data_IF_541803664016
#
_entry.id   IF_541803664016
#
_cell.length_a   1.000
_cell.length_b   1.000
_cell.length_c   1.000
_cell.angle_alpha   90.00
_cell.angle_beta   90.00
_cell.angle_gamma   90.00
#
_symmetry.space_group_name_H-M   'P 1'
#
loop_
_entity.id
_entity.type
_entity.pdbx_description
1 polymer ?
#
# COMPACT_ATOMS: atom_id res chain seq x y z
N UNK A 1 -22.85 18.09 -8.09
CA UNK A 1 -21.00 17.86 -7.74
C UNK A 1 -20.88 18.84 -7.14
N UNK A 2 -20.37 18.27 -6.02
CA UNK A 2 -19.59 19.32 -4.77
C UNK A 2 -18.46 19.43 -5.03
N UNK A 3 -18.27 21.22 -5.02
CA UNK A 3 -17.51 21.49 -4.98
C UNK A 3 -16.51 21.76 -3.11
N UNK A 4 -16.99 22.16 -2.48
CA UNK A 4 -16.18 22.28 -1.03
C UNK A 4 -17.26 21.37 -0.04
N UNK A 5 -16.33 20.67 0.89
CA UNK A 5 -16.83 20.23 1.92
C UNK A 5 -15.66 20.68 3.04
N UNK A 6 -16.90 21.54 4.36
CA UNK A 6 -16.13 21.78 5.49
C UNK A 6 -15.43 23.41 5.31
N UNK A 7 -15.23 23.82 4.03
CA UNK A 7 -14.77 24.81 3.70
C UNK A 7 -13.52 24.48 2.86
N UNK A 8 -13.28 23.32 2.74
CA UNK A 8 -12.11 22.86 1.70
C UNK A 8 -12.68 22.22 0.48
N UNK A 9 -11.53 22.39 -0.61
CA UNK A 9 -12.37 22.25 -2.19
C UNK A 9 -11.88 20.47 -1.72
N UNK A 10 -12.95 20.21 -2.49
CA UNK A 10 -12.99 18.87 -2.51
C UNK A 10 -12.56 18.20 -4.24
N UNK A 11 -11.89 16.89 -4.37
CA UNK A 11 -11.13 16.38 -5.40
C UNK A 11 -12.26 14.93 -5.32
N UNK A 12 -12.54 14.50 -6.54
CA UNK A 12 -12.81 13.26 -6.96
C UNK A 12 -12.06 12.34 -6.68
N UNK A 13 -12.19 10.68 -6.30
CA UNK A 13 -11.48 9.52 -6.00
C UNK A 13 -9.93 9.47 -6.76
N UNK A 14 -8.54 9.36 -6.61
CA UNK A 14 -7.73 8.96 -7.61
C UNK A 14 -7.99 7.45 -8.27
N UNK A 15 -7.26 7.23 -9.22
CA UNK A 15 -7.47 5.11 -9.82
C UNK A 15 -7.05 4.43 -8.57
N UNK A 16 -6.09 4.84 -7.82
CA UNK A 16 -5.63 3.55 -6.41
C UNK A 16 -6.52 3.76 -5.52
N UNK A 17 -7.20 4.96 -5.17
CA UNK A 17 -8.93 5.26 -4.27
C UNK A 17 -9.72 4.58 -4.99
N UNK A 18 -10.05 4.40 -6.23
CA UNK A 18 -11.41 3.73 -6.62
C UNK A 18 -11.23 2.23 -6.52
N UNK A 19 -9.52 1.85 -6.84
CA UNK A 19 -9.66 0.46 -6.72
C UNK A 19 -9.44 0.06 -5.54
N UNK A 20 -9.41 0.06 -4.24
CA UNK A 20 -9.37 -0.41 -2.92
C UNK A 20 -11.34 -0.08 -2.73
N UNK A 21 -11.69 0.60 -3.32
CA UNK A 21 -13.12 0.61 -3.22
C UNK A 21 -14.08 -0.36 -4.11
N UNK A 22 -13.47 -0.34 -4.86
CA UNK A 22 -13.77 -1.83 -5.89
C UNK A 22 -13.99 -2.75 -5.11
N UNK A 23 -12.72 -3.28 -4.70
CA UNK A 23 -12.05 -4.27 -3.64
C UNK A 23 -13.08 -4.64 -2.45
N UNK A 24 -13.81 -3.46 -1.83
CA UNK A 24 -13.89 -3.35 -0.24
C UNK A 24 -15.22 -4.05 0.03
N UNK A 25 -15.93 -3.25 -1.38
CA UNK A 25 -17.57 -4.06 -0.88
C UNK A 25 -17.25 -5.67 -0.72
N UNK A 26 -16.48 -6.72 -1.61
CA UNK A 26 -16.34 -8.41 -1.50
C UNK A 26 -15.72 -8.91 0.01
N UNK A 27 -15.63 -7.92 0.76
CA UNK A 27 -15.08 -8.20 2.12
C UNK A 27 -15.91 -7.92 3.03
N UNK A 28 -15.94 -8.65 4.54
CA UNK A 28 -16.78 -8.39 5.60
C UNK A 28 -17.43 -7.05 5.96
N UNK A 29 -16.24 -6.58 5.98
CA UNK A 29 -16.18 -4.69 6.25
C UNK A 29 -14.86 -4.19 5.78
N UNK A 30 -14.76 -2.83 5.79
CA UNK A 30 -14.12 -1.68 5.81
C UNK A 30 -12.43 -1.85 6.37
N UNK A 31 -12.64 -2.41 7.15
CA UNK A 31 -11.00 -2.81 8.21
C UNK A 31 -10.31 -3.86 7.11
N UNK A 32 -10.57 -4.28 6.32
CA UNK A 32 -9.36 -5.36 5.42
C UNK A 32 -8.73 -4.23 4.29
N UNK A 33 -8.69 -3.17 4.78
CA UNK A 33 -8.30 -2.06 3.96
C UNK A 33 -7.59 -1.20 5.07
N UNK A 34 -6.99 -1.70 6.47
CA UNK A 34 -6.55 -1.53 7.31
C UNK A 34 -4.64 -1.96 7.31
N UNK A 35 -4.13 -0.87 7.27
CA UNK A 35 -2.54 -1.40 7.37
C UNK A 35 -1.97 -0.23 8.90
N UNK A 36 -1.49 -1.90 9.40
CA UNK A 36 -0.85 -1.80 11.22
C UNK A 36 0.57 -2.26 10.93
N UNK A 37 1.20 -0.88 11.62
CA UNK A 37 2.77 -1.78 12.10
C UNK A 37 3.03 -0.96 13.15
N UNK A 38 3.86 -1.53 13.64
CA UNK A 38 4.70 -0.78 15.00
C UNK A 38 6.30 -0.25 14.54
N UNK A 39 6.77 0.54 14.79
CA UNK A 39 7.97 1.18 14.71
C UNK A 39 8.33 1.84 16.12
N UNK A 40 9.79 0.83 16.82
CA UNK A 40 10.18 0.37 17.99
C UNK A 40 11.68 0.90 17.93
N UNK A 41 12.38 1.25 18.97
CA UNK A 41 13.64 0.83 19.23
C UNK A 41 14.35 0.65 20.75
N UNK A 42 15.01 0.45 20.67
CA UNK A 42 15.72 0.00 22.58
C UNK A 42 16.43 1.11 22.92
N UNK A 43 15.39 2.47 23.15
CA UNK A 43 16.14 3.13 23.90
C UNK A 43 14.82 4.29 24.60
N UNK A 44 15.27 4.71 25.63
CA UNK A 44 14.18 5.59 26.63
C UNK A 44 13.94 7.15 25.41
N UNK A 45 12.64 7.07 25.29
CA UNK A 45 11.91 8.18 24.93
C UNK A 45 11.51 9.22 25.25
N UNK A 46 11.69 10.51 24.39
CA UNK A 46 11.02 11.98 25.19
C UNK A 46 9.86 11.68 24.91
N UNK A 47 8.66 11.21 25.32
CA UNK A 47 7.18 11.00 25.24
C UNK A 47 6.65 12.46 24.97
N UNK A 48 7.13 13.69 25.79
CA UNK A 48 6.19 14.84 25.04
C UNK A 48 7.08 15.12 23.84
N UNK A 49 8.11 14.90 23.76
CA UNK A 49 8.65 15.31 22.56
C UNK A 49 8.35 14.59 21.42
N UNK A 50 7.94 13.38 21.43
CA UNK A 50 7.39 12.26 20.70
C UNK A 50 6.27 12.93 20.07
N UNK A 51 5.42 13.41 21.22
CA UNK A 51 3.93 13.63 20.87
C UNK A 51 4.28 14.54 20.23
N UNK A 52 4.83 15.91 20.03
CA UNK A 52 4.98 17.07 19.46
C UNK A 52 5.84 16.72 17.58
N UNK A 53 6.53 16.01 17.69
CA UNK A 53 6.97 15.40 16.55
C UNK A 53 5.86 14.92 15.43
N UNK A 54 5.09 14.18 16.13
CA UNK A 54 4.13 13.18 15.84
C UNK A 54 3.31 14.17 14.97
N UNK A 55 2.64 15.32 15.82
CA UNK A 55 1.57 16.43 15.42
C UNK A 55 1.82 17.18 14.35
N UNK A 56 3.79 17.23 14.34
CA UNK A 56 4.11 18.27 13.15
C UNK A 56 4.22 17.54 12.14
N UNK A 57 4.52 16.12 12.16
CA UNK A 57 4.87 15.27 10.88
C UNK A 57 3.03 15.39 10.24
N UNK A 58 2.04 14.91 11.34
CA UNK A 58 0.86 15.49 10.40
C UNK A 58 0.40 16.46 10.02
N UNK A 59 0.84 17.94 10.19
CA UNK A 59 0.70 18.78 10.27
C UNK A 59 1.55 19.08 8.38
N UNK A 60 3.11 18.58 8.56
CA UNK A 60 3.14 18.33 7.48
C UNK A 60 3.23 17.75 6.26
N UNK A 61 2.25 16.78 6.38
CA UNK A 61 1.65 15.67 5.49
C UNK A 61 0.64 15.21 5.16
N UNK A 62 -0.10 16.24 4.40
CA UNK A 62 -1.47 16.34 3.43
C UNK A 62 -2.00 15.09 2.90
N UNK A 63 -1.38 13.98 3.04
CA UNK A 63 -1.74 12.68 2.49
C UNK A 63 -2.64 12.12 3.82
N UNK A 64 -1.48 12.32 5.33
CA UNK A 64 -2.30 11.91 6.33
C UNK A 64 -3.73 12.60 6.59
N UNK A 65 -3.82 13.88 6.49
CA UNK A 65 -5.58 14.80 6.67
C UNK A 65 -6.21 14.07 5.47
N UNK A 66 -6.09 13.31 4.64
CA UNK A 66 -7.10 13.49 3.57
C UNK A 66 -8.63 12.77 4.45
N UNK A 67 -9.64 13.46 4.31
CA UNK A 67 -11.08 12.28 4.66
C UNK A 67 -11.99 12.32 3.24
N UNK A 68 -12.87 11.56 3.48
CA UNK A 68 -13.94 11.63 2.53
C UNK A 68 -14.95 11.85 2.74
N UNK A 69 -15.84 12.33 1.82
CA UNK A 69 -17.42 12.88 2.16
C UNK A 69 -18.19 12.14 0.68
N UNK A 70 -19.66 11.89 0.79
CA UNK A 70 -20.39 11.67 -0.53
C UNK A 70 -21.45 12.50 -1.06
N UNK A 71 -21.26 12.32 -1.76
CA UNK A 71 -22.83 13.92 -2.43
C UNK A 71 -24.05 13.27 -2.07
N UNK A 72 -25.30 13.65 -2.42
CA UNK A 72 -26.56 12.98 -2.25
C UNK A 72 -26.66 11.92 -3.26
N UNK A 73 -25.97 12.07 -4.17
CA UNK A 73 -26.30 10.48 -5.23
C UNK A 73 -24.98 9.65 -4.83
N UNK A 74 -24.50 9.57 -3.91
CA UNK A 74 -23.63 8.55 -3.16
C UNK A 74 -22.17 8.79 -3.88
N UNK A 75 -21.75 9.62 -4.92
CA UNK A 75 -20.33 9.57 -4.72
C UNK A 75 -20.10 10.05 -3.99
N UNK A 76 -18.64 9.68 -4.01
CA UNK A 76 -17.61 9.74 -3.14
C UNK A 76 -16.50 10.57 -3.66
N UNK A 77 -16.16 11.83 -2.58
CA UNK A 77 -15.15 12.51 -3.10
C UNK A 77 -13.86 12.91 -1.33
N UNK A 78 -12.39 13.17 -2.29
CA UNK A 78 -11.55 13.76 -1.30
C UNK A 78 -11.42 15.23 -0.64
N UNK A 79 -10.92 15.44 0.64
CA UNK A 79 -10.55 16.89 0.84
C UNK A 79 -9.61 16.54 1.89
N UNK A 80 -8.69 17.54 1.84
CA UNK A 80 -7.77 18.11 2.80
C UNK A 80 -8.04 18.84 3.46
N UNK A 81 -8.01 18.28 5.01
CA UNK A 81 -7.88 19.01 6.15
C UNK A 81 -6.94 19.95 6.81
N UNK A 82 -6.99 21.30 6.87
CA UNK A 82 -6.04 22.33 8.10
C UNK A 82 -5.52 21.32 8.76
N UNK A 83 -4.17 21.26 9.19
CA UNK A 83 -3.36 20.82 10.22
C UNK A 83 -4.45 21.17 11.56
N UNK A 84 -4.59 20.23 12.27
CA UNK A 84 -5.02 20.17 13.80
C UNK A 84 -4.33 19.96 14.54
N UNK A 85 -4.33 19.74 15.85
CA UNK A 85 -3.22 18.97 16.65
C UNK A 85 -4.27 18.20 17.52
N UNK A 86 -3.87 16.90 17.08
CA UNK A 86 -4.37 15.36 17.86
C UNK A 86 -3.45 15.52 19.10
N UNK A 87 -4.48 14.36 20.09
CA UNK A 87 -4.14 13.99 21.21
C UNK A 87 -3.86 12.19 20.50
N UNK A 88 -2.27 12.35 21.24
CA UNK A 88 -1.95 10.66 20.83
C UNK A 88 -1.83 10.11 22.15
N UNK A 89 -2.45 8.89 21.83
CA UNK A 89 -2.53 8.12 22.61
C UNK A 89 -0.91 7.04 23.09
N UNK A 90 -1.34 7.32 24.08
CA UNK A 90 0.24 6.11 25.01
C UNK A 90 -0.56 4.59 25.87
N UNK A 91 0.57 3.60 25.23
CA UNK A 91 0.05 2.74 25.93
C UNK A 91 1.43 1.81 25.79
N UNK A 92 1.22 1.55 27.25
CA UNK A 92 2.34 0.76 28.29
C UNK A 92 2.07 -0.57 28.61
N UNK A 93 2.88 -1.25 27.80
CA UNK A 93 2.99 -2.93 28.21
C UNK A 93 3.67 -3.62 28.48
N UNK A 94 4.67 -2.76 29.42
CA UNK A 94 5.98 -3.58 30.02
C UNK A 94 5.37 -4.14 31.16
N UNK A 95 4.30 -4.08 31.75
CA UNK A 95 3.24 -5.37 32.46
C UNK A 95 2.90 -6.92 31.69
N UNK A 96 2.90 -6.34 30.31
CA UNK A 96 2.50 -7.95 29.52
C UNK A 96 3.26 -8.31 28.80
N UNK A 97 3.25 -9.44 28.32
CA UNK A 97 4.49 -10.29 27.19
C UNK A 97 4.50 -9.64 25.96
N UNK A 98 5.33 -9.67 25.08
CA UNK A 98 5.23 -9.38 23.60
C UNK A 98 3.88 -10.12 22.91
N UNK A 99 3.84 -11.20 22.96
CA UNK A 99 2.03 -11.71 22.23
C UNK A 99 1.56 -11.46 22.85
N UNK A 100 1.03 -11.18 23.93
CA UNK A 100 -0.23 -10.18 24.35
C UNK A 100 -0.19 -8.72 24.22
N UNK A 101 1.32 -7.99 23.84
CA UNK A 101 1.26 -6.36 23.00
C UNK A 101 1.11 -6.68 22.09
N UNK A 102 1.30 -8.07 21.33
CA UNK A 102 0.95 -7.95 19.77
C UNK A 102 -0.15 -8.13 19.39
N UNK A 103 -0.93 -9.35 19.97
CA UNK A 103 -1.90 -9.48 19.97
C UNK A 103 -3.50 -8.60 20.65
N UNK A 104 -2.65 -7.15 21.32
CA UNK A 104 -3.44 -6.52 21.35
C UNK A 104 -3.90 -5.48 20.25
N UNK A 105 -2.44 -4.94 20.01
CA UNK A 105 -2.29 -4.16 18.50
C UNK A 105 -3.11 -4.96 17.18
N UNK A 106 -3.13 -6.03 16.97
CA UNK A 106 -3.53 -6.88 16.60
C UNK A 106 -5.03 -6.70 16.10
N UNK A 107 -6.07 -6.49 17.25
CA UNK A 107 -7.18 -6.08 17.35
C UNK A 107 -7.21 -4.84 17.09
N UNK A 108 -6.67 -4.08 17.28
CA UNK A 108 -6.80 -2.93 16.49
C UNK A 108 -7.00 -2.60 15.29
N UNK A 109 -6.00 -3.35 14.13
CA UNK A 109 -6.46 -3.55 12.80
C UNK A 109 -7.90 -4.39 12.77
N UNK A 110 -8.51 -4.69 13.13
CA UNK A 110 -9.94 -5.35 13.10
C UNK A 110 -11.11 -4.52 12.65
N UNK A 111 -10.64 -2.96 13.53
CA UNK A 111 -11.73 -2.08 13.70
C UNK A 111 -11.98 -1.06 12.48
N UNK A 112 -12.94 -1.49 12.26
CA UNK A 112 -13.27 -0.66 10.98
C UNK A 112 -13.02 1.43 11.23
N UNK A 113 -12.47 2.05 10.29
CA UNK A 113 -12.44 3.51 10.40
C UNK A 113 -13.54 3.55 9.82
N UNK A 114 -13.93 4.99 10.52
CA UNK A 114 -15.41 6.17 10.32
C UNK A 114 -14.88 6.82 8.88
N UNK A 115 -14.96 6.08 7.57
CA UNK A 115 -15.13 6.44 6.64
C UNK A 115 -15.16 7.51 5.55
N UNK A 116 -16.24 8.66 6.20
CA UNK A 116 -16.83 10.22 6.40
C UNK A 116 -16.62 10.74 7.41
N UNK A 117 -15.25 11.81 6.82
CA UNK A 117 -15.48 13.36 7.25
C UNK A 117 -14.96 13.00 9.02
N UNK A 118 -13.96 12.03 8.83
CA UNK A 118 -13.27 11.50 10.02
C UNK A 118 -12.13 11.47 9.97
N UNK A 119 -10.81 11.11 10.61
CA UNK A 119 -9.64 10.62 10.33
C UNK A 119 -9.43 9.30 10.02
N UNK A 120 -8.80 8.78 9.30
CA UNK A 120 -8.58 7.44 8.34
C UNK A 120 -6.98 6.99 8.66
N UNK A 121 -6.68 7.84 9.85
CA UNK A 121 -4.92 7.12 10.50
C UNK A 121 -5.51 7.23 11.98
N UNK A 122 -4.98 6.50 12.70
CA UNK A 122 -4.30 6.46 14.27
C UNK A 122 -2.75 6.03 14.50
N UNK A 123 -2.22 6.92 15.79
CA UNK A 123 -0.85 6.50 15.92
C UNK A 123 -1.08 6.45 17.48
N UNK A 124 -0.10 5.27 18.01
CA UNK A 124 -0.29 5.33 19.48
C UNK A 124 1.40 5.36 19.92
N UNK A 125 1.59 5.86 20.94
CA UNK A 125 3.10 5.81 21.47
C UNK A 125 2.69 4.59 22.48
N UNK A 126 3.98 4.01 22.36
CA UNK A 126 3.94 2.10 22.79
C UNK A 126 5.60 2.33 23.00
N UNK A 127 5.28 1.62 24.66
CA UNK A 127 6.18 0.92 25.24
C UNK A 127 6.16 -0.18 25.42
N UNK A 128 6.93 -1.43 24.93
CA UNK A 128 7.32 -2.81 24.64
C UNK A 128 7.79 -3.38 26.20
N UNK A 129 7.40 -4.70 26.24
CA UNK A 129 8.08 -5.36 27.24
C UNK A 129 9.74 -5.59 27.33
N UNK A 130 9.93 -5.84 26.34
CA UNK A 130 11.64 -5.96 26.06
C UNK A 130 12.24 -4.50 26.10
N UNK A 131 11.60 -3.71 26.23
CA UNK A 131 12.40 -2.78 26.86
C UNK A 131 12.57 -1.66 25.58
N UNK A 132 12.04 -1.68 24.27
CA UNK A 132 11.92 -0.99 22.69
C UNK A 132 10.64 -0.36 23.17
N UNK A 133 10.82 1.42 22.83
CA UNK A 133 9.68 2.07 22.93
C UNK A 133 9.68 2.78 21.52
N UNK A 134 8.26 3.28 20.73
CA UNK A 134 8.28 3.46 19.66
C UNK A 134 6.93 3.94 19.53
N UNK A 135 6.14 4.13 18.39
CA UNK A 135 4.70 3.70 17.88
C UNK A 135 4.23 2.83 17.52
N UNK A 136 3.15 3.06 17.33
CA UNK A 136 2.12 1.77 16.42
C UNK A 136 1.13 2.82 15.48
N UNK A 137 1.49 2.75 14.29
CA UNK A 137 0.68 3.17 13.63
C UNK A 137 -0.45 2.21 12.64
N UNK A 138 -1.47 2.72 12.53
CA UNK A 138 -2.93 2.09 12.15
C UNK A 138 -3.33 3.28 10.79
N UNK A 139 -3.34 2.71 9.68
CA UNK A 139 -4.12 3.69 8.63
C UNK A 139 -5.00 3.26 7.34
N UNK A 140 -5.72 3.75 6.96
CA UNK A 140 -6.96 2.85 6.29
C UNK A 140 -5.98 3.43 4.55
N UNK A 141 -5.60 2.15 3.73
CA UNK A 141 -4.99 1.63 2.48
C UNK A 141 -5.74 2.75 1.32
N UNK A 142 -6.73 3.18 1.66
CA UNK A 142 -7.23 4.33 0.63
C UNK A 142 -6.42 5.91 0.84
N UNK A 143 -5.84 5.78 2.00
CA UNK A 143 -5.13 7.11 1.98
C UNK A 143 -3.83 6.95 2.27
N UNK A 144 -2.99 5.71 2.56
CA UNK A 144 -1.76 5.54 3.07
C UNK A 144 -1.31 3.97 2.19
N UNK A 145 -0.28 3.90 1.80
CA UNK A 145 0.29 3.04 1.01
C UNK A 145 1.99 2.64 1.48
N UNK A 146 2.63 1.94 1.39
CA UNK A 146 3.89 1.52 2.19
C UNK A 146 4.92 2.97 1.90
N UNK A 147 5.32 3.75 1.00
CA UNK A 147 5.57 4.58 0.36
C UNK A 147 5.39 5.49 1.51
N UNK A 148 4.00 5.92 1.44
CA UNK A 148 4.08 7.20 2.30
C UNK A 148 3.95 6.59 3.68
N UNK A 149 3.67 5.55 4.28
CA UNK A 149 4.17 5.42 5.66
C UNK A 149 5.55 5.58 6.11
N UNK A 150 6.37 4.85 4.85
CA UNK A 150 7.81 4.77 5.61
C UNK A 150 8.04 6.58 5.51
N UNK A 151 7.30 7.65 4.58
CA UNK A 151 7.96 8.80 4.31
C UNK A 151 7.37 9.67 5.66
N UNK A 152 6.11 9.16 6.34
CA UNK A 152 5.54 10.01 7.63
C UNK A 152 6.16 9.21 9.05
N UNK A 153 6.48 7.74 9.06
CA UNK A 153 7.11 7.33 10.16
C UNK A 153 8.31 7.99 9.79
N UNK A 154 9.48 8.39 8.69
CA UNK A 154 10.80 8.46 8.49
C UNK A 154 10.98 10.37 9.50
N UNK A 155 9.53 11.04 8.66
CA UNK A 155 9.55 12.16 9.29
C UNK A 155 9.26 12.70 10.47
N UNK A 156 8.70 11.79 11.05
CA UNK A 156 8.51 11.58 12.86
C UNK A 156 9.92 11.16 13.81
N UNK A 157 10.37 10.63 13.03
CA UNK A 157 12.03 10.45 13.64
C UNK A 157 13.21 11.62 13.14
N UNK A 158 13.08 11.83 11.86
CA UNK A 158 13.55 12.84 11.71
C UNK A 158 13.55 14.80 12.54
N UNK A 159 12.33 14.30 13.08
CA UNK A 159 11.46 15.97 13.74
C UNK A 159 12.08 15.45 15.27
N UNK A 160 11.86 14.38 15.35
CA UNK A 160 12.12 14.05 17.24
C UNK A 160 13.74 14.27 17.21
N UNK A 161 14.47 13.70 16.53
CA UNK A 161 15.98 13.94 16.29
C UNK A 161 16.45 15.15 15.88
N UNK A 162 15.98 15.44 15.26
CA UNK A 162 16.17 17.41 15.13
C UNK A 162 15.88 18.18 16.52
N UNK A 163 15.09 17.75 17.19
CA UNK A 163 14.32 18.69 18.32
C UNK A 163 15.41 17.87 19.57
N UNK A 164 16.04 16.86 19.68
CA UNK A 164 16.65 16.22 20.93
C UNK A 164 18.27 16.67 20.78
N UNK A 165 18.62 16.50 19.47
CA UNK A 165 20.24 16.48 19.15
C UNK A 165 20.67 17.15 18.63
N UNK A 166 21.99 17.84 18.81
CA UNK A 166 22.57 19.38 18.56
C UNK A 166 22.85 19.21 17.10
N UNK A 167 23.00 19.98 16.40
CA UNK A 167 23.66 19.32 14.84
C UNK A 167 22.63 18.37 13.87
N UNK A 168 21.31 18.08 14.16
CA UNK A 168 20.56 16.91 12.91
C UNK A 168 19.90 18.29 12.17
N UNK A 169 19.82 17.67 11.20
CA UNK A 169 18.45 19.48 10.14
C UNK A 169 17.46 18.82 10.46
N UNK A 170 16.91 19.88 9.67
CA UNK A 170 15.23 19.88 10.08
C UNK A 170 14.67 19.28 8.80
N UNK A 171 13.96 18.25 9.27
CA UNK A 171 14.13 17.13 7.70
C UNK A 171 13.48 18.27 6.54
N UNK A 172 13.42 18.08 5.18
CA UNK A 172 12.80 18.57 4.23
C UNK A 172 11.64 18.57 4.09
N UNK A 173 11.11 19.41 3.25
CA UNK A 173 9.30 19.20 2.98
C UNK A 173 9.14 18.31 2.35
N UNK A 174 7.70 17.67 3.01
CA UNK A 174 7.27 16.99 2.19
C UNK A 174 6.49 17.67 1.20
N UNK A 175 6.62 16.41 -0.23
CA UNK A 175 5.84 16.69 -1.25
C UNK A 175 4.24 17.21 -1.44
N UNK A 176 3.70 17.96 -2.01
CA UNK A 176 2.11 18.50 -1.74
C UNK A 176 1.44 16.88 -2.28
N UNK A 177 0.59 17.06 -1.55
CA UNK A 177 -0.42 15.56 -2.20
C UNK A 177 -1.36 15.68 -3.34
N UNK A 178 -1.72 17.15 -2.79
CA UNK A 178 -2.95 18.57 -3.67
C UNK A 178 -2.59 18.11 -4.87
N UNK A 179 -0.99 18.59 -4.78
CA UNK A 179 -0.30 18.41 -6.45
C UNK A 179 -0.38 17.39 -6.88
N UNK A 180 0.02 16.29 -6.38
CA UNK A 180 0.64 14.78 -7.08
C UNK A 180 -1.24 14.01 -8.08
N UNK A 181 -2.57 14.52 -6.55
CA UNK A 181 -3.58 14.05 -7.68
C UNK A 181 -3.72 15.21 -8.47
N UNK A 182 -3.52 16.50 -8.58
CA UNK A 182 -4.03 17.35 -9.56
C UNK A 182 -2.99 16.90 -11.13
N UNK A 183 -1.95 16.18 -10.92
CA UNK A 183 -0.99 15.80 -12.41
C UNK A 183 -1.62 14.29 -12.52
N UNK A 184 -2.10 13.47 -11.75
CA UNK A 184 -3.32 12.17 -11.71
C UNK A 184 -4.29 12.29 -12.67
N UNK A 185 -5.11 13.39 -11.92
CA UNK A 185 -6.10 13.93 -13.32
C UNK A 185 -6.01 15.08 -13.89
N UNK A 186 -4.55 15.62 -14.05
CA UNK A 186 -4.64 16.02 -16.14
C UNK A 186 -3.81 15.05 -16.77
N UNK A 187 -3.33 13.78 -15.87
CA UNK A 187 -2.51 12.51 -17.08
C UNK A 187 -4.25 11.76 -17.45
N UNK A 188 -5.22 11.31 -16.51
CA UNK A 188 -6.54 11.20 -16.73
C UNK A 188 -7.41 11.53 -17.74
N UNK A 189 -6.94 13.63 -18.21
CA UNK A 189 -7.80 14.12 -18.86
C UNK A 189 -7.86 13.69 -19.98
N UNK A 190 -7.06 12.77 -20.93
CA UNK A 190 -6.80 12.66 -22.15
C UNK A 190 -5.24 13.26 -22.59
N UNK A 191 -4.71 13.23 -21.85
CA UNK A 191 -3.31 13.48 -22.26
C UNK A 191 -2.50 12.33 -23.45
N UNK A 192 -1.33 13.15 -23.79
CA UNK A 192 -1.11 12.85 -25.01
C UNK A 192 0.30 11.65 -24.66
N UNK A 193 -0.09 11.10 -23.46
CA UNK A 193 0.95 9.85 -22.58
C UNK A 193 0.11 9.11 -21.97
N UNK A 194 -1.20 9.34 -21.50
CA UNK A 194 -2.17 8.59 -21.48
C UNK A 194 -2.93 7.72 -22.65
N UNK A 195 -3.03 8.77 -23.83
CA UNK A 195 -3.45 8.16 -25.15
C UNK A 195 -2.05 6.98 -25.90
N UNK A 196 -0.71 7.66 -25.64
CA UNK A 196 0.02 6.54 -25.62
C UNK A 196 0.14 5.16 -25.23
N UNK A 197 -0.02 5.43 -24.17
CA UNK A 197 -0.23 3.92 -22.78
C UNK A 197 -1.55 3.55 -23.39
N UNK A 198 -2.54 3.97 -23.34
CA UNK A 198 -4.40 3.27 -23.97
C UNK A 198 -3.89 2.03 -25.14
N UNK A 199 -2.94 3.19 -26.25
CA UNK A 199 -2.65 2.45 -27.73
C UNK A 199 -1.38 0.92 -27.12
N UNK A 200 -0.96 1.66 -26.30
CA UNK A 200 0.32 0.67 -25.78
C UNK A 200 -0.71 -0.98 -25.11
N UNK A 201 -1.35 -0.77 -24.54
CA UNK A 201 -2.08 -1.46 -23.59
C UNK A 201 -3.01 -2.65 -24.15
N UNK A 202 -3.32 -1.36 -25.56
CA UNK A 202 -4.77 -2.20 -26.37
C UNK A 202 -4.13 -3.18 -27.45
N UNK A 203 -2.73 -2.74 -28.21
CA UNK A 203 -2.08 -4.15 -28.69
C UNK A 203 -1.93 -5.25 -27.96
N UNK A 204 -1.11 -4.56 -26.61
CA UNK A 204 -0.74 -5.98 -26.06
C UNK A 204 -1.86 -6.92 -25.83
N UNK A 205 -2.79 -6.51 -25.55
CA UNK A 205 -4.61 -7.54 -25.22
C UNK A 205 -4.76 -7.94 -26.45
N UNK A 206 -4.81 -7.62 -28.08
CA UNK A 206 -5.18 -7.76 -28.89
C UNK A 206 -4.25 -9.19 -29.27
N UNK A 207 -2.70 -8.90 -28.92
CA UNK A 207 -2.28 -10.38 -29.38
C UNK A 207 -2.60 -11.52 -28.65
N UNK A 208 -3.57 -11.45 -27.60
CA UNK A 208 -3.89 -12.66 -27.32
C UNK A 208 -4.38 -12.30 -25.60
N UNK A 209 -5.51 -13.27 -25.43
CA UNK A 209 -6.60 -13.16 -24.33
C UNK A 209 -5.51 -13.22 -22.96
N UNK A 210 -5.34 -13.02 -22.20
CA UNK A 210 -4.04 -13.14 -20.85
C UNK A 210 -5.10 -14.83 -20.22
N UNK A 211 -4.16 -15.38 -20.39
CA UNK A 211 -4.07 -16.36 -19.52
C UNK A 211 -4.37 -16.51 -17.53
N UNK A 212 -5.05 -16.71 -17.29
CA UNK A 212 -4.60 -16.36 -15.51
C UNK A 212 -3.81 -18.00 -15.07
N UNK A 213 -3.18 -18.01 -14.44
CA UNK A 213 -1.99 -19.07 -14.20
C UNK A 213 -2.82 -19.16 -12.82
N UNK A 214 -2.71 -20.68 -11.86
CA UNK A 214 -3.21 -21.34 -10.32
C UNK A 214 -1.65 -21.70 -9.85
N UNK A 215 -1.37 -21.16 -8.74
CA UNK A 215 -0.38 -22.11 -7.67
C UNK A 215 -0.35 -23.40 -8.12
N UNK A 216 -1.93 -24.23 -7.84
CA UNK A 216 -1.71 -25.51 -8.19
C UNK A 216 -1.83 -26.48 -9.53
N UNK A 217 -1.67 -24.89 -10.44
CA UNK A 217 -1.41 -25.76 -11.95
C UNK A 217 -3.21 -25.95 -12.46
N UNK A 218 -2.94 -27.31 -13.72
CA UNK A 218 -4.37 -26.79 -14.17
C UNK A 218 -5.41 -27.81 -13.64
N UNK A 219 -5.69 -28.18 -12.37
CA UNK A 219 -6.35 -29.17 -11.81
C UNK A 219 -7.31 -28.23 -11.11
N UNK A 220 -7.12 -27.43 -10.61
CA UNK A 220 -8.15 -26.13 -9.92
C UNK A 220 -8.82 -25.78 -11.04
N UNK A 221 -8.65 -24.88 -11.91
CA UNK A 221 -9.09 -24.72 -13.00
C UNK A 221 -10.03 -25.43 -13.82
N UNK A 222 -9.44 -26.67 -14.42
CA UNK A 222 -9.78 -27.80 -14.61
C UNK A 222 -11.70 -28.15 -13.91
N UNK A 223 -11.17 -28.40 -12.54
CA UNK A 223 -12.80 -28.13 -11.49
C UNK A 223 -13.17 -27.25 -11.57
N UNK A 224 -13.03 -26.41 -11.43
CA UNK A 224 -13.87 -24.70 -11.84
C UNK A 224 -14.43 -24.77 -12.96
N UNK A 225 -13.74 -25.08 -14.51
CA UNK A 225 -14.77 -25.25 -15.50
C UNK A 225 -16.23 -26.56 -15.63
N UNK A 226 -15.93 -27.59 -15.02
CA UNK A 226 -16.54 -28.54 -14.47
C UNK A 226 -17.61 -28.10 -13.70
N UNK A 227 -17.22 -26.93 -12.11
CA UNK A 227 -18.42 -26.44 -11.57
C UNK A 227 -19.05 -25.23 -12.15
N UNK A 228 -18.57 -24.73 -13.03
CA UNK A 228 -19.46 -23.72 -13.90
C UNK A 228 -19.96 -24.16 -14.82
N UNK A 229 -19.64 -25.07 -15.69
CA UNK A 229 -20.21 -25.82 -16.76
C UNK A 229 -19.36 -24.80 -18.01
N UNK A 230 -18.13 -24.10 -17.70
CA UNK A 230 -18.15 -23.64 -18.77
C UNK A 230 -16.45 -23.91 -19.13
N UNK A 231 -16.63 -24.38 -20.02
CA UNK A 231 -14.83 -24.68 -20.85
C UNK A 231 -13.55 -23.99 -21.07
N UNK A 232 -14.87 -22.85 -21.57
CA UNK A 232 -13.73 -21.65 -21.75
C UNK A 232 -13.21 -20.84 -20.88
N UNK A 233 -13.91 -21.25 -19.46
CA UNK A 233 -13.09 -20.53 -18.46
C UNK A 233 -11.44 -20.36 -18.85
N UNK A 234 -10.90 -19.37 -18.03
CA UNK A 234 -9.79 -19.37 -18.17
C UNK A 234 -9.09 -19.02 -16.75
N UNK A 235 -9.52 -18.49 -15.98
CA UNK A 235 -9.01 -18.40 -14.16
C UNK A 235 -9.53 -19.38 -13.56
N UNK A 236 -8.81 -20.07 -12.64
CA UNK A 236 -9.18 -20.36 -11.05
C UNK A 236 -9.27 -19.05 -10.21
N UNK A 237 -10.78 -18.72 -10.43
CA UNK A 237 -10.83 -17.92 -8.88
C UNK A 237 -11.33 -18.02 -7.86
N UNK A 238 -10.87 -17.58 -6.76
CA UNK A 238 -11.34 -18.36 -5.17
C UNK A 238 -12.88 -17.98 -5.19
N UNK A 239 -13.86 -18.99 -5.11
CA UNK A 239 -15.35 -18.81 -4.57
C UNK A 239 -15.40 -19.00 -2.79
N UNK A 240 -14.80 -18.50 -2.15
CA UNK A 240 -15.17 -18.57 -0.67
C UNK A 240 -15.57 -17.26 -0.04
N UNK A 241 -16.39 -17.70 1.35
CA UNK A 241 -16.34 -16.58 2.05
C UNK A 241 -15.21 -16.50 3.35
N UNK A 242 -14.42 -17.02 3.79
CA UNK A 242 -12.98 -17.27 4.07
C UNK A 242 -12.41 -15.91 3.40
N UNK A 243 -12.30 -15.38 4.61
CA UNK A 243 -11.51 -14.29 4.62
C UNK A 243 -10.02 -14.21 5.80
N UNK A 244 -9.94 -15.21 6.02
CA UNK A 244 -9.02 -15.67 6.91
C UNK A 244 -7.37 -15.59 5.66
N UNK A 245 -6.35 -15.16 6.74
CA UNK A 245 -5.17 -15.18 6.20
C UNK A 245 -3.75 -15.41 7.21
N UNK A 246 -2.67 -16.08 6.35
CA UNK A 246 -1.95 -16.27 6.93
C UNK A 246 -0.72 -15.56 6.55
N UNK A 247 0.33 -14.83 7.28
CA UNK A 247 1.84 -14.70 7.12
C UNK A 247 2.70 -15.50 7.04
N UNK A 248 3.60 -16.07 6.37
CA UNK A 248 4.75 -16.70 6.43
C UNK A 248 5.97 -16.21 6.11
N UNK A 249 6.77 -15.92 7.18
CA UNK A 249 8.02 -15.32 6.66
C UNK A 249 8.76 -16.25 6.35
N UNK A 250 9.75 -15.75 5.40
CA UNK A 250 11.01 -16.54 5.13
C UNK A 250 12.36 -16.09 5.15
N UNK A 251 13.50 -16.11 5.46
CA UNK A 251 14.42 -16.02 5.39
C UNK A 251 15.96 -16.42 4.53
N UNK A 252 16.12 -15.77 3.62
CA UNK A 252 17.16 -16.23 2.68
C UNK A 252 18.70 -16.75 3.86
N UNK A 253 19.49 -17.34 3.99
CA UNK A 253 20.91 -17.46 4.94
C UNK A 253 21.60 -16.61 3.30
N UNK A 254 22.71 -16.21 4.10
CA UNK A 254 24.01 -15.31 3.84
C UNK A 254 23.93 -15.45 2.09
N UNK A 255 24.50 -16.89 2.04
CA UNK A 255 25.23 -17.06 0.87
C UNK A 255 23.97 -17.08 -0.56
N UNK A 256 23.35 -18.11 -0.29
CA UNK A 256 22.01 -17.75 -1.53
C UNK A 256 21.31 -16.46 -1.43
N UNK A 257 21.50 -15.34 -0.60
CA UNK A 257 21.35 -14.12 -0.86
C UNK A 257 22.17 -13.51 -1.58
N UNK A 258 23.61 -13.33 -1.14
CA UNK A 258 24.91 -13.06 -2.04
C UNK A 258 24.66 -13.67 -3.23
N UNK A 259 24.76 -14.59 -3.91
CA UNK A 259 24.77 -15.27 -5.46
C UNK A 259 23.83 -14.72 -5.85
N UNK A 260 22.26 -14.28 -4.82
CA UNK A 260 21.23 -13.56 -6.10
C UNK A 260 21.74 -12.23 -6.45
N UNK A 261 22.19 -11.80 -5.30
CA UNK A 261 22.56 -10.34 -5.14
C UNK A 261 23.97 -10.05 -6.31
N UNK A 262 24.95 -10.70 -6.31
CA UNK A 262 26.03 -10.76 -7.65
C UNK A 262 25.63 -11.23 -9.06
N UNK A 263 24.61 -12.03 -8.98
CA UNK A 263 23.69 -12.35 -10.65
C UNK A 263 22.95 -11.00 -10.86
N UNK A 264 22.59 -10.52 -9.48
CA UNK A 264 21.69 -8.86 -10.03
C UNK A 264 22.55 -8.15 -10.75
N UNK A 265 23.88 -7.69 -10.04
CA UNK A 265 25.14 -6.84 -10.29
C UNK A 265 25.37 -7.43 -11.79
N UNK A 266 25.91 -8.49 -11.56
CA UNK A 266 26.63 -8.88 -13.36
C UNK A 266 25.99 -8.62 -14.21
N UNK A 267 24.30 -8.56 -14.30
CA UNK A 267 23.29 -8.90 -15.52
C UNK A 267 22.70 -7.87 -15.88
N UNK A 268 23.18 -6.92 -14.62
CA UNK A 268 22.08 -5.47 -14.58
C UNK A 268 20.67 -5.56 -14.59
N UNK A 269 20.14 -6.59 -13.66
CA UNK A 269 19.09 -6.87 -13.62
C UNK A 269 18.47 -6.35 -11.64
N UNK A 270 17.29 -6.15 -12.22
CA UNK A 270 16.60 -5.84 -10.24
C UNK A 270 16.45 -7.58 -9.66
N UNK A 271 16.52 -7.21 -8.75
CA UNK A 271 15.95 -8.71 -7.35
C UNK A 271 14.82 -8.53 -8.10
N UNK A 272 13.98 -7.89 -8.23
CA UNK A 272 12.45 -7.87 -8.54
C UNK A 272 12.12 -8.93 -10.04
N UNK A 273 12.65 -8.00 -10.65
CA UNK A 273 12.82 -8.23 -11.80
C UNK A 273 13.09 -10.26 -11.74
N UNK A 274 14.18 -10.64 -11.26
CA UNK A 274 14.75 -11.98 -11.12
C UNK A 274 13.34 -12.59 -10.55
N UNK A 275 12.93 -12.03 -9.35
CA UNK A 275 12.09 -12.91 -8.82
C UNK A 275 10.68 -12.67 -9.74
N UNK A 276 10.06 -12.01 -10.72
CA UNK A 276 9.42 -12.19 -11.25
C UNK A 276 9.48 -13.08 -12.57
N UNK A 277 10.61 -13.13 -12.80
CA UNK A 277 10.92 -14.25 -13.95
C UNK A 277 11.07 -15.62 -13.07
N UNK A 278 11.68 -15.99 -12.21
CA UNK A 278 11.65 -17.34 -11.35
C UNK A 278 10.10 -17.50 -11.58
N UNK A 279 9.30 -16.93 -10.79
CA UNK A 279 7.66 -17.37 -10.72
C UNK A 279 7.47 -17.20 -11.56
N UNK A 280 7.60 -16.85 -13.14
CA UNK A 280 7.00 -16.73 -14.46
C UNK A 280 7.19 -18.41 -14.40
N UNK A 281 8.42 -18.75 -14.59
CA UNK A 281 9.28 -19.91 -15.14
C UNK A 281 8.25 -21.00 -14.13
N UNK A 282 8.12 -21.24 -13.05
CA UNK A 282 7.21 -21.52 -12.01
C UNK A 282 6.23 -22.12 -12.40
N UNK A 283 5.45 -20.89 -13.19
CA UNK A 283 3.93 -20.84 -13.29
C UNK A 283 4.08 -21.86 -14.69
N UNK A 284 4.86 -21.20 -15.33
CA UNK A 284 4.49 -21.90 -16.96
C UNK A 284 5.30 -23.87 -17.05
N UNK A 285 6.12 -24.23 -15.98
CA UNK A 285 6.33 -25.18 -15.83
C UNK A 285 4.49 -26.09 -15.22
N UNK A 286 4.68 -25.62 -13.97
CA UNK A 286 3.21 -26.13 -13.35
C UNK A 286 1.69 -26.15 -14.20
N UNK A 287 1.85 -24.79 -15.03
CA UNK A 287 0.36 -25.40 -15.57
C UNK A 287 0.71 -25.49 -16.98
N UNK A 288 1.94 -25.70 -17.64
CA UNK A 288 1.97 -26.10 -19.15
C UNK A 288 1.99 -25.21 -20.09
N UNK A 289 1.87 -23.72 -20.06
CA UNK A 289 1.48 -23.22 -20.91
C UNK A 289 2.83 -21.99 -21.18
N UNK A 290 3.00 -21.67 -22.03
CA UNK A 290 3.56 -20.46 -22.62
C UNK A 290 3.77 -19.22 -22.24
N UNK A 291 2.42 -18.80 -22.17
CA UNK A 291 2.01 -17.65 -21.94
C UNK A 291 1.42 -17.74 -20.30
N UNK A 292 2.48 -17.11 -19.63
CA UNK A 292 1.99 -16.63 -18.25
C UNK A 292 1.83 -15.15 -18.02
N UNK A 293 0.59 -14.92 -17.23
CA UNK A 293 0.29 -13.26 -16.96
C UNK A 293 0.53 -13.75 -15.10
N UNK A 294 1.31 -12.45 -15.14
CA UNK A 294 1.77 -12.09 -13.44
C UNK A 294 1.05 -10.37 -12.87
N UNK A 295 0.23 -10.62 -12.32
CA UNK A 295 -0.44 -9.16 -11.79
C UNK A 295 0.75 -9.21 -10.34
N UNK A 296 1.77 -7.50 -10.96
CA UNK A 296 2.48 -6.41 -9.75
C UNK A 296 1.88 -5.31 -9.69
N UNK A 297 2.32 -5.05 -8.52
CA UNK A 297 2.05 -3.93 -8.21
C UNK A 297 2.92 -2.40 -8.29
N UNK A 298 2.39 -1.48 -9.04
CA UNK A 298 3.07 -0.18 -9.36
C UNK A 298 3.05 0.75 -8.36
N UNK A 299 4.20 1.50 -8.05
CA UNK A 299 3.94 2.70 -6.92
C UNK A 299 3.82 3.99 -7.42
N UNK A 300 3.75 4.07 -8.84
CA UNK A 300 3.72 5.24 -9.36
C UNK A 300 4.00 6.40 -9.19
N UNK A 301 5.14 6.12 -8.63
CA UNK A 301 6.38 7.29 -7.88
C UNK A 301 7.67 7.50 -8.54
N UNK A 302 8.08 7.77 -9.82
CA UNK A 302 8.97 7.83 -10.73
C UNK A 302 10.15 8.95 -10.68
N UNK A 303 10.11 9.88 -10.02
CA UNK A 303 10.63 11.27 -9.15
C UNK A 303 10.72 11.24 -8.17
N UNK A 304 12.10 11.51 -7.75
CA UNK A 304 12.28 11.82 -6.67
C UNK A 304 11.02 12.71 -5.75
N UNK A 305 10.77 13.93 -5.70
CA UNK A 305 9.70 14.84 -5.37
C UNK A 305 8.38 13.41 -5.31
N UNK A 306 8.10 12.45 -6.76
CA UNK A 306 6.41 11.76 -6.13
C UNK A 306 6.91 10.55 -4.78
N UNK A 307 8.35 10.34 -4.70
CA UNK A 307 8.90 9.29 -3.27
C UNK A 307 8.77 10.19 -2.50
N UNK A 308 8.53 11.06 -2.20
CA UNK A 308 8.92 11.70 -1.16
C UNK A 308 6.98 12.30 -0.80
N UNK A 309 5.86 12.05 -1.35
CA UNK A 309 4.16 11.89 -1.32
C UNK A 309 3.81 11.45 -0.47
N UNK A 310 2.94 11.77 0.14
CA UNK A 310 1.83 11.41 1.16
C UNK A 310 0.56 10.72 0.53
N UNK A 311 -0.28 9.63 0.59
CA UNK A 311 -1.23 9.27 0.12
C UNK A 311 -1.04 8.06 -0.95
N UNK A 312 -2.15 7.60 -1.06
CA UNK A 312 -2.26 5.64 -1.93
C UNK A 312 -2.01 6.20 -3.01
N UNK A 313 -1.16 5.35 -3.84
CA UNK A 313 -0.66 6.42 -4.72
C UNK A 313 -0.62 4.30 -6.16
N UNK A 314 -0.31 3.06 -5.22
CA UNK A 314 -0.30 2.32 -5.25
C UNK A 314 -1.28 1.19 -6.36
N UNK A 315 -0.95 0.78 -7.46
CA UNK A 315 -2.05 0.14 -8.22
C UNK A 315 -1.44 -1.05 -8.61
N UNK A 316 -2.35 -2.12 -9.19
CA UNK A 316 -1.93 -3.38 -9.28
C UNK A 316 -2.01 -3.25 -11.17
N UNK A 317 -0.87 -3.64 -11.27
CA UNK A 317 -0.27 -3.56 -12.78
C UNK A 317 -0.32 -5.23 -13.42
N UNK A 318 -0.79 -5.38 -14.54
CA UNK A 318 -0.63 -7.15 -15.46
C UNK A 318 0.45 -6.64 -16.24
N UNK A 319 1.39 -7.70 -15.87
CA UNK A 319 2.49 -7.87 -16.95
C UNK A 319 2.13 -8.86 -17.35
N UNK A 320 1.54 -9.08 -18.43
CA UNK A 320 1.43 -9.96 -19.37
C UNK A 320 2.55 -10.23 -20.72
N UNK A 321 3.39 -11.16 -20.88
CA UNK A 321 4.44 -11.83 -21.96
C UNK A 321 4.44 -12.60 -22.35
N UNK A 322 4.22 -13.27 -23.56
CA UNK A 322 4.60 -14.43 -24.30
C UNK A 322 6.16 -14.62 -24.56
N UNK A 323 6.99 -15.01 -24.09
CA UNK A 323 8.11 -15.30 -25.13
C UNK A 323 8.41 -16.60 -26.00
N UNK A 324 7.95 -16.21 -27.03
CA UNK A 324 8.84 -17.10 -28.10
C UNK A 324 9.63 -17.53 -27.36
N UNK A 325 10.29 -18.61 -27.34
CA UNK A 325 11.91 -19.45 -27.43
C UNK A 325 12.19 -18.99 -28.47
N UNK A 326 13.80 -18.39 -28.02
CA UNK A 326 15.02 -17.65 -29.28
C UNK A 326 15.06 -19.11 -29.21
#
# INVERSE_FOLDING_TARGET
MMRTRKGHKVYPLTVAQKFHLYYAPHCPNMAVLNIGTSLTIEVELDWDQLKKSINEAYARNEGMRVRFAKDKEGTWYQYVMDPEEREIEFVDFSDKTIEEAEAEMQKWTTVPFKMFDAPLTRIVMIKMPDGFNGVYFLGNHMIVDAQSLICFLKDIIELYCNAKYEGVPYPKDMASYVEQIQRDFAYEAGSKAQLRDIEYFQKEIEKSEPIYNDLHGTEKLQSMREMFKNPELRSAFCVTDDTKSALDIFHLEAEPTKRLMDFCEKYHVSLACLLLMGLRTYYQKMNGFDDVSLTTTIARRATLKEKKSGGTRIIPSRSARSFHRI
#
